data_IF_361896004671
#
_entry.id   IF_361896004671
#
_cell.length_a   1.000
_cell.length_b   1.000
_cell.length_c   1.000
_cell.angle_alpha   90.00
_cell.angle_beta   90.00
_cell.angle_gamma   90.00
#
_symmetry.space_group_name_H-M   'P 1'
#
loop_
_entity.id
_entity.type
_entity.pdbx_description
1 polymer ?
#
# COMPACT_ATOMS: atom_id res chain seq x y z
N UNK A 1 -9.94 7.71 -5.33
CA UNK A 1 -8.98 7.53 -4.97
C UNK A 1 -8.47 8.64 -4.08
N UNK A 2 -8.25 8.35 -3.16
CA UNK A 2 -7.21 9.42 -2.13
C UNK A 2 -5.47 9.02 -1.63
N UNK A 3 -4.62 9.35 -1.98
CA UNK A 3 -3.39 8.82 -1.68
C UNK A 3 -2.17 9.86 -0.73
N UNK A 4 -1.54 9.93 0.34
CA UNK A 4 -0.77 10.55 1.04
C UNK A 4 0.98 10.15 1.26
N UNK A 5 1.53 10.97 0.81
CA UNK A 5 3.06 10.16 1.12
C UNK A 5 3.31 10.75 2.49
N UNK A 6 3.76 9.57 2.80
CA UNK A 6 4.20 9.62 4.45
C UNK A 6 6.09 9.63 4.60
N UNK A 7 6.75 9.22 5.83
CA UNK A 7 7.89 8.77 6.29
C UNK A 7 7.77 8.51 7.74
N UNK A 8 7.38 7.46 7.91
CA UNK A 8 7.02 6.86 9.19
C UNK A 8 8.84 5.78 9.72
N UNK A 9 9.41 5.12 8.55
CA UNK A 9 10.37 4.74 9.24
C UNK A 9 11.97 5.45 8.36
N UNK A 10 12.99 5.55 9.10
CA UNK A 10 14.26 6.69 8.20
C UNK A 10 14.55 5.96 6.71
N UNK A 11 14.04 3.67 7.14
CA UNK A 11 14.85 3.91 5.58
C UNK A 11 13.63 3.49 4.55
N UNK A 12 12.44 4.24 4.87
CA UNK A 12 11.66 3.86 3.61
C UNK A 12 10.39 5.46 3.55
N UNK A 13 10.01 5.07 2.25
CA UNK A 13 9.14 5.93 1.61
C UNK A 13 7.92 4.75 2.05
N UNK A 14 6.81 5.74 2.75
CA UNK A 14 4.86 5.25 2.39
C UNK A 14 4.38 5.91 1.86
N UNK A 15 3.16 5.50 1.32
CA UNK A 15 2.13 5.99 0.61
C UNK A 15 1.16 5.60 1.51
N UNK A 16 0.67 5.98 1.73
CA UNK A 16 -1.31 5.52 2.55
C UNK A 16 -2.31 5.86 1.24
N UNK A 17 -2.69 4.83 1.13
CA UNK A 17 -3.68 4.89 0.19
C UNK A 17 -5.12 4.27 0.55
N UNK A 18 -6.26 5.16 0.06
CA UNK A 18 -7.59 5.39 0.29
C UNK A 18 -8.35 4.60 -0.86
N UNK A 19 -8.84 3.57 -0.60
CA UNK A 19 -10.09 2.87 -1.67
C UNK A 19 -11.29 3.06 -1.54
N UNK A 20 -12.50 2.39 -1.81
CA UNK A 20 -13.64 2.08 -0.95
C UNK A 20 -13.94 0.72 -0.28
N UNK A 21 -13.84 1.16 1.16
CA UNK A 21 -13.64 -0.08 1.86
C UNK A 21 -12.61 -0.22 2.47
N UNK A 22 -11.56 0.11 2.10
CA UNK A 22 -10.19 -0.17 2.31
C UNK A 22 -8.82 0.64 2.46
N UNK A 23 -8.15 0.36 3.39
CA UNK A 23 -7.48 1.61 3.53
C UNK A 23 -5.48 0.55 3.54
N UNK A 24 -4.93 0.97 2.61
CA UNK A 24 -3.33 0.54 2.66
C UNK A 24 -2.17 0.95 2.55
N UNK A 25 -1.35 0.72 3.36
CA UNK A 25 -0.26 0.86 3.13
C UNK A 25 0.80 0.42 2.16
N UNK A 26 1.74 1.51 1.36
CA UNK A 26 2.31 0.70 0.52
C UNK A 26 3.95 1.09 1.23
N UNK A 27 4.96 0.34 1.28
CA UNK A 27 6.26 1.09 1.80
C UNK A 27 7.24 0.66 0.80
N UNK A 28 7.97 1.60 0.13
CA UNK A 28 9.44 1.55 -0.53
C UNK A 28 10.78 1.41 0.31
N UNK A 29 11.42 0.07 0.44
CA UNK A 29 12.49 0.23 1.27
C UNK A 29 13.97 0.71 0.66
N UNK A 30 14.21 1.04 1.21
CA UNK A 30 15.70 1.67 1.10
C UNK A 30 16.79 0.51 -0.05
N UNK A 31 16.36 -0.57 -0.40
CA UNK A 31 16.58 -2.02 -0.12
C UNK A 31 16.12 -2.32 -1.65
N UNK A 32 15.00 -1.67 -2.35
CA UNK A 32 14.22 -1.56 -3.94
C UNK A 32 12.83 -2.66 -2.92
N UNK A 33 12.88 -3.47 -1.51
CA UNK A 33 11.64 -4.08 -1.58
C UNK A 33 10.78 -3.02 -1.18
N UNK A 34 9.49 -3.73 -1.71
CA UNK A 34 8.38 -2.97 -1.63
C UNK A 34 7.41 -4.50 -0.26
N UNK A 35 6.61 -3.62 0.47
CA UNK A 35 5.97 -4.30 1.45
C UNK A 35 4.47 -3.11 1.32
N UNK A 36 3.55 -3.95 1.04
CA UNK A 36 2.13 -3.97 0.85
C UNK A 36 1.13 -4.33 2.56
N UNK A 37 0.65 -3.57 3.10
CA UNK A 37 -0.59 -4.20 4.01
C UNK A 37 -1.39 -3.56 3.71
N UNK A 38 -2.80 -4.61 4.02
CA UNK A 38 -3.95 -3.96 3.41
C UNK A 38 -4.76 -4.33 4.89
N UNK A 39 -5.59 -3.12 5.13
CA UNK A 39 -6.55 -2.92 6.33
C UNK A 39 -7.60 -3.44 5.73
N UNK A 40 -7.81 -4.34 5.64
CA UNK A 40 -9.40 -5.22 5.25
C UNK A 40 -9.12 -6.45 6.52
N UNK A 41 -10.74 -6.77 6.66
CA UNK A 41 -11.13 -8.06 7.68
C UNK A 41 -10.85 -8.91 7.43
N UNK A 42 -9.54 -9.22 6.80
CA UNK A 42 -8.47 -10.96 6.43
C UNK A 42 -7.22 -10.80 7.44
N UNK A 43 -7.13 -10.15 7.84
CA UNK A 43 -5.94 -10.31 9.07
C UNK A 43 -4.51 -10.53 8.21
N UNK A 44 -4.24 -10.02 6.50
CA UNK A 44 -3.02 -10.57 6.11
C UNK A 44 -2.09 -9.75 5.64
N UNK A 45 -0.77 -9.83 5.35
CA UNK A 45 -0.02 -9.25 4.83
C UNK A 45 0.72 -9.57 3.45
N UNK A 46 0.89 -9.11 2.76
CA UNK A 46 1.09 -9.12 1.19
C UNK A 46 2.31 -8.25 0.57
N UNK A 47 2.70 -8.45 -0.86
CA UNK A 47 3.93 -8.31 -1.43
C UNK A 47 3.10 -7.06 -3.02
N UNK A 48 4.37 -7.03 -3.15
CA UNK A 48 4.02 -5.84 -4.79
C UNK A 48 3.20 -6.24 -5.43
N UNK A 49 2.56 -7.98 -5.59
CA UNK A 49 1.60 -8.19 -6.51
C UNK A 49 0.43 -8.32 -6.21
N UNK A 50 -0.02 -7.49 -5.04
CA UNK A 50 -0.79 -6.88 -4.93
C UNK A 50 -1.86 -5.16 -5.53
N UNK A 51 -0.24 -4.68 -6.09
CA UNK A 51 -0.39 -3.46 -6.37
C UNK A 51 -1.23 -3.31 -8.16
N UNK A 52 -1.49 -4.96 -8.89
CA UNK A 52 -1.93 -5.15 -9.99
C UNK A 52 -3.50 -5.18 -9.49
N UNK A 53 -4.09 -5.56 -7.97
CA UNK A 53 -5.05 -5.82 -7.99
C UNK A 53 -5.36 -3.99 -7.66
N UNK A 54 -5.16 -3.48 -7.08
CA UNK A 54 -5.37 -1.72 -6.89
C UNK A 54 -5.54 -1.43 -8.17
N UNK A 55 -4.53 -1.45 -9.26
CA UNK A 55 -5.38 -0.95 -10.45
C UNK A 55 -5.97 -1.49 -11.41
N UNK A 56 -6.31 -2.59 -11.16
CA UNK A 56 -7.20 -3.39 -12.02
C UNK A 56 -8.69 -2.86 -11.72
N UNK A 57 -8.71 -2.70 -9.98
CA UNK A 57 -10.32 -2.69 -9.15
C UNK A 57 -10.21 -1.24 -9.04
N UNK A 58 -9.44 -0.21 -8.66
CA UNK A 58 -9.88 1.13 -8.48
C UNK A 58 -8.81 1.85 -9.56
N UNK A 59 -8.28 2.09 -10.19
CA UNK A 59 -7.80 3.24 -11.76
C UNK A 59 -8.86 3.99 -11.82
N UNK A 60 -10.06 4.18 -11.15
CA UNK A 60 -11.18 5.26 -11.66
C UNK A 60 -10.93 6.29 -10.68
#
# INVERSE_FOLDING_TARGET
>A
MYYKLNKIRKEAIMIEIVVPGQRWEVEFLGDGTIDVEKFISDEGYYDESELNVLFREFRD
#
